data_IF_425252945960
#
_entry.id   IF_425252945960
#
_cell.length_a   1.000
_cell.length_b   1.000
_cell.length_c   1.000
_cell.angle_alpha   90.00
_cell.angle_beta   90.00
_cell.angle_gamma   90.00
#
_symmetry.space_group_name_H-M   'P 1'
#
loop_
_entity.id
_entity.type
_entity.pdbx_description
1 polymer ?
#
# COMPACT_ATOMS: atom_id res chain seq x y z
N UNK A 1 1.16 19.86 -6.15
CA UNK A 1 1.59 19.71 -5.29
C UNK A 1 1.92 19.80 -3.89
N UNK A 2 2.87 18.97 -3.05
CA UNK A 2 3.06 18.95 -1.53
C UNK A 2 3.50 18.21 -1.24
N UNK A 3 5.06 17.86 -1.97
CA UNK A 3 6.39 17.34 -1.18
C UNK A 3 7.12 18.92 -0.78
N UNK A 4 6.20 19.17 0.43
CA UNK A 4 7.01 21.02 0.91
C UNK A 4 8.13 19.98 1.17
N UNK A 5 9.56 20.56 1.30
CA UNK A 5 10.62 20.72 1.65
C UNK A 5 10.88 20.65 3.26
N UNK A 6 11.15 19.74 3.60
CA UNK A 6 11.47 19.84 4.68
C UNK A 6 10.59 18.66 5.67
N UNK A 7 9.47 18.52 5.41
CA UNK A 7 8.33 17.67 6.30
C UNK A 7 8.84 15.66 5.64
N UNK A 8 9.45 14.68 6.68
CA UNK A 8 9.66 13.30 6.64
C UNK A 8 8.24 12.75 5.76
N UNK A 9 8.76 12.17 4.96
CA UNK A 9 7.57 11.64 4.02
C UNK A 9 7.28 10.33 5.04
N UNK A 10 6.13 10.17 5.16
CA UNK A 10 5.20 9.77 6.50
C UNK A 10 4.18 8.30 6.01
N UNK A 11 3.79 7.46 6.45
CA UNK A 11 2.79 6.52 6.01
C UNK A 11 1.70 7.30 6.16
N UNK A 12 1.10 8.24 6.31
CA UNK A 12 -0.40 8.71 5.76
C UNK A 12 0.14 9.32 4.13
N UNK A 13 1.20 10.13 3.93
CA UNK A 13 1.94 9.98 2.51
C UNK A 13 2.07 8.90 1.69
N UNK A 14 2.47 7.73 2.21
CA UNK A 14 2.80 6.50 0.99
C UNK A 14 0.96 6.14 1.04
N UNK A 15 0.30 6.28 2.16
CA UNK A 15 -0.75 6.01 1.98
C UNK A 15 -1.89 6.57 0.53
N UNK A 16 -1.69 7.69 0.90
CA UNK A 16 -2.43 8.68 -0.13
C UNK A 16 -1.65 8.33 -1.61
N UNK A 17 -0.30 7.93 -2.27
CA UNK A 17 0.54 7.44 -2.97
C UNK A 17 -0.59 6.05 -3.55
N UNK A 18 -0.31 5.25 -2.91
CA UNK A 18 -1.21 4.07 -2.58
C UNK A 18 -3.00 4.15 -3.40
N UNK A 19 -3.46 4.92 -2.80
CA UNK A 19 -4.83 5.46 -2.62
C UNK A 19 -5.09 6.32 -4.57
N UNK A 20 -4.26 6.80 -4.70
CA UNK A 20 -3.62 7.51 -6.57
C UNK A 20 -3.59 6.01 -6.86
N UNK A 21 -2.77 5.16 -6.78
CA UNK A 21 -2.24 4.44 -7.52
C UNK A 21 -3.50 3.63 -8.11
N UNK A 22 -4.59 2.53 -6.99
CA UNK A 22 -5.64 2.45 -7.03
C UNK A 22 -6.98 3.64 -7.69
N UNK A 23 -7.01 4.49 -7.28
CA UNK A 23 -7.94 5.23 -8.57
C UNK A 23 -7.81 5.75 -9.81
N UNK A 24 -7.16 5.80 -10.14
CA UNK A 24 -6.00 5.70 -11.81
C UNK A 24 -6.40 4.41 -12.25
N UNK A 25 -6.72 3.56 -11.98
CA UNK A 25 -6.96 2.09 -12.24
C UNK A 25 -5.91 1.04 -12.42
N UNK A 26 -4.86 1.10 -12.05
CA UNK A 26 -4.25 0.15 -11.68
C UNK A 26 -3.04 -0.38 -12.69
N UNK A 27 -2.50 0.19 -13.75
CA UNK A 27 -2.19 0.27 -14.92
C UNK A 27 -3.14 -1.13 -16.35
N UNK A 28 -4.20 -0.88 -15.37
CA UNK A 28 -5.15 -1.50 -16.33
C UNK A 28 -5.68 -0.63 -17.67
N UNK A 29 -5.90 0.33 -17.06
CA UNK A 29 -6.23 1.91 -17.74
C UNK A 29 -5.18 2.13 -19.25
N UNK A 30 -3.81 1.66 -18.79
CA UNK A 30 -2.56 1.90 -19.75
C UNK A 30 -3.28 0.26 -21.02
N UNK A 31 -3.35 -0.53 -20.29
CA UNK A 31 -3.97 -1.95 -21.18
C UNK A 31 -4.58 -2.18 -21.87
N UNK A 32 -5.59 -1.94 -21.20
CA UNK A 32 -7.11 -1.07 -22.26
C UNK A 32 -7.12 -0.36 -23.58
N UNK A 33 -5.66 -0.11 -23.81
CA UNK A 33 -5.53 0.48 -25.02
C UNK A 33 -4.50 -0.11 -26.02
N UNK A 34 -3.81 -0.99 -25.45
CA UNK A 34 -3.15 -2.07 -26.07
C UNK A 34 -3.12 -3.05 -26.58
N UNK A 35 -3.49 -2.98 -28.13
CA UNK A 35 -4.12 -4.46 -28.93
C UNK A 35 -2.85 -5.35 -29.19
N UNK A 36 -3.22 -6.89 -28.20
CA UNK A 36 -2.24 -7.81 -29.06
C UNK A 36 -1.09 -8.73 -28.09
N UNK A 37 -1.15 -8.83 -26.71
CA UNK A 37 -0.95 -9.93 -25.85
C UNK A 37 -1.63 -11.00 -25.64
N UNK A 38 -1.44 -11.88 -26.16
CA UNK A 38 -1.74 -13.38 -26.02
C UNK A 38 -0.49 -13.78 -25.13
N UNK A 39 -1.40 -14.56 -23.88
CA UNK A 39 -0.60 -15.36 -23.66
C UNK A 39 -0.66 -15.48 -22.02
N UNK A 40 -0.62 -14.89 -21.17
CA UNK A 40 -1.13 -14.71 -19.97
C UNK A 40 -1.68 -12.93 -19.50
N UNK A 41 -3.12 -13.08 -19.41
CA UNK A 41 -4.15 -11.62 -19.48
C UNK A 41 -3.33 -10.76 -18.66
N UNK A 42 -2.69 -9.69 -19.04
CA UNK A 42 -2.67 -8.70 -18.39
C UNK A 42 -3.47 -8.14 -17.01
N UNK A 43 -4.50 -8.32 -17.35
CA UNK A 43 -5.79 -7.99 -16.21
C UNK A 43 -5.66 -8.81 -15.30
N UNK A 44 -4.77 -10.05 -15.25
CA UNK A 44 -4.50 -11.38 -14.00
C UNK A 44 -3.68 -10.30 -12.81
N UNK A 45 -2.65 -9.76 -14.23
CA UNK A 45 -1.08 -9.18 -13.43
C UNK A 45 -1.58 -8.22 -13.06
N UNK A 46 -2.08 -7.27 -13.19
CA UNK A 46 -2.87 -6.07 -12.72
C UNK A 46 -3.83 -6.43 -11.56
N UNK A 47 -4.72 -7.14 -11.61
CA UNK A 47 -5.55 -7.59 -10.28
C UNK A 47 -5.07 -7.77 -9.30
N UNK A 48 -4.07 -9.01 -9.54
CA UNK A 48 -3.19 -9.33 -8.52
C UNK A 48 -2.34 -7.80 -7.78
N UNK A 49 -1.85 -7.08 -8.61
CA UNK A 49 -1.36 -6.29 -8.29
C UNK A 49 -2.20 -5.08 -7.26
N UNK A 50 -3.45 -5.01 -7.55
CA UNK A 50 -4.09 -4.11 -6.57
C UNK A 50 -4.80 -4.82 -5.58
N UNK A 51 -4.35 -5.81 -5.68
CA UNK A 51 -5.15 -6.41 -4.06
C UNK A 51 -3.47 -6.70 -2.99
N UNK A 52 -2.94 -7.02 -3.58
CA UNK A 52 -1.73 -6.11 -2.73
C UNK A 52 -1.48 -4.65 -2.13
N UNK A 53 -1.74 -4.27 -2.96
CA UNK A 53 -2.37 -2.60 -3.02
C UNK A 53 -3.19 -2.30 -1.61
N UNK A 54 -4.42 -3.34 -1.91
CA UNK A 54 -5.33 -3.04 -0.70
C UNK A 54 -5.19 -3.49 0.20
N UNK A 55 -4.16 -4.52 0.29
CA UNK A 55 -4.03 -5.12 1.38
C UNK A 55 -2.54 -3.99 2.27
N UNK A 56 -1.78 -3.42 1.74
CA UNK A 56 -0.73 -2.19 1.93
C UNK A 56 -1.81 -1.27 3.01
N UNK A 57 -2.49 -0.70 1.80
CA UNK A 57 -3.65 0.82 2.34
C UNK A 57 -4.73 -0.01 3.69
N UNK A 58 -4.58 -1.59 3.89
CA UNK A 58 -5.42 -1.94 4.86
C UNK A 58 -4.60 -1.72 6.02
N UNK A 59 -3.37 -2.10 5.96
CA UNK A 59 -2.10 -2.18 6.85
C UNK A 59 -1.97 -1.25 7.74
N UNK A 60 -1.97 0.41 6.87
CA UNK A 60 -1.82 1.29 7.14
C UNK A 60 -2.83 2.28 8.18
N UNK A 61 -4.27 2.00 7.43
CA UNK A 61 -5.62 2.23 7.96
C UNK A 61 -6.00 1.93 9.21
N UNK A 62 -5.09 0.58 10.13
CA UNK A 62 -5.22 -0.31 11.27
C UNK A 62 -4.38 0.35 11.78
N UNK A 63 -3.46 1.33 11.51
CA UNK A 63 -2.70 1.87 12.51
C UNK A 63 -3.19 3.42 13.39
N UNK A 64 -2.59 3.64 13.87
CA UNK A 64 -2.62 4.74 14.93
C UNK A 64 -2.00 6.18 14.29
N UNK A 65 -2.79 7.48 13.71
CA UNK A 65 -2.40 8.42 13.89
C UNK A 65 -0.49 8.92 14.17
N UNK A 66 -0.40 8.75 15.35
CA UNK A 66 0.93 8.23 15.92
C UNK A 66 2.11 7.67 15.38
N UNK A 67 1.37 6.40 15.11
CA UNK A 67 2.31 5.08 14.40
C UNK A 67 2.46 5.38 13.20
N UNK A 68 1.50 6.08 12.58
CA UNK A 68 1.83 6.79 10.86
C UNK A 68 2.52 7.98 10.85
N UNK A 69 2.76 8.32 11.85
CA UNK A 69 3.99 9.57 11.62
C UNK A 69 5.23 8.78 12.23
N UNK A 70 5.08 8.30 12.93
CA UNK A 70 6.33 7.57 13.90
C UNK A 70 6.44 5.60 14.02
N UNK A 71 6.89 5.39 12.91
CA UNK A 71 7.14 3.97 12.14
C UNK A 71 7.86 3.37 13.47
N UNK A 72 8.48 3.93 14.04
CA UNK A 72 9.46 3.41 14.81
C UNK A 72 8.80 3.05 16.48
N UNK A 73 7.68 3.48 16.90
CA UNK A 73 6.59 3.11 17.68
C UNK A 73 6.37 1.53 17.49
N UNK A 74 6.04 1.40 16.07
CA UNK A 74 5.27 0.11 15.91
C UNK A 74 6.73 -1.05 16.08
N UNK A 75 6.70 -1.74 17.41
CA UNK A 75 7.08 -2.67 17.84
C UNK A 75 6.35 -4.02 17.79
N UNK A 76 7.19 -5.19 18.70
CA UNK A 76 5.75 -6.41 18.39
C UNK A 76 4.55 -6.50 18.57
N UNK A 77 4.48 -5.86 19.97
CA UNK A 77 3.09 -5.69 20.31
C UNK A 77 2.02 -4.95 19.32
N UNK A 78 2.38 -4.12 18.89
CA UNK A 78 1.88 -3.28 18.25
C UNK A 78 1.84 -3.95 16.50
N UNK A 79 2.93 -4.00 15.74
CA UNK A 79 2.56 -4.83 14.90
C UNK A 79 1.17 -6.13 14.89
N UNK A 80 1.94 -6.87 15.76
CA UNK A 80 0.61 -7.65 15.90
C UNK A 80 -0.83 -7.35 16.38
N UNK A 81 -1.49 -6.47 16.61
CA UNK A 81 -2.58 -5.37 16.87
C UNK A 81 -2.50 -4.96 15.35
N UNK A 82 -1.78 -4.21 14.50
CA UNK A 82 -2.33 -3.88 13.57
C UNK A 82 -2.46 -4.54 12.05
N UNK A 83 -1.78 -6.46 12.47
CA UNK A 83 -1.66 -7.39 11.53
C UNK A 83 -2.87 -7.90 11.60
N UNK A 84 -3.46 -8.00 12.95
CA UNK A 84 -4.90 -8.64 13.15
C UNK A 84 -5.84 -7.51 12.73
N UNK A 85 -5.68 -6.15 13.07
CA UNK A 85 -7.30 -5.21 12.85
C UNK A 85 -7.14 -5.17 11.08
N UNK A 86 -5.95 -5.68 10.41
CA UNK A 86 -5.89 -4.98 8.97
C UNK A 86 -6.18 -6.84 8.43
N UNK A 87 -6.32 -7.86 8.51
CA UNK A 87 -6.38 -9.36 8.58
C UNK A 87 -4.99 -9.44 7.98
N UNK A 88 -3.98 -9.28 7.99
CA UNK A 88 -2.73 -9.42 7.57
C UNK A 88 -2.01 -10.05 8.32
N UNK A 89 -0.58 -10.82 8.30
CA UNK A 89 0.35 -11.29 9.43
C UNK A 89 1.43 -10.37 9.55
N UNK A 90 1.58 -10.76 10.92
CA UNK A 90 2.86 -9.30 11.30
C UNK A 90 4.46 -9.46 10.36
N UNK A 91 4.58 -10.27 9.89
CA UNK A 91 5.76 -10.16 8.40
C UNK A 91 5.36 -9.36 7.52
N UNK A 92 3.97 -9.24 6.64
CA UNK A 92 3.59 -7.98 6.03
C UNK A 92 3.54 -6.79 6.45
N UNK A 93 3.28 -6.67 7.83
CA UNK A 93 3.43 -5.04 8.42
C UNK A 93 4.97 -5.37 8.41
N UNK A 94 5.83 -6.11 8.93
CA UNK A 94 7.20 -5.81 8.57
C UNK A 94 7.80 -5.49 7.27
N UNK A 95 7.47 -6.02 6.59
CA UNK A 95 7.52 -6.06 4.89
C UNK A 95 7.02 -4.56 4.47
N UNK A 96 5.63 -4.22 4.90
CA UNK A 96 5.78 -2.52 4.50
C UNK A 96 6.97 -1.60 5.65
N UNK A 97 6.97 -1.58 6.33
CA UNK A 97 8.41 -0.42 6.77
C UNK A 97 9.46 -0.82 6.23
N UNK A 98 9.83 -1.94 5.81
CA UNK A 98 10.84 -1.94 5.29
C UNK A 98 11.29 -1.34 3.79
N UNK A 99 10.26 -1.05 3.36
CA UNK A 99 10.08 -0.87 1.94
C UNK A 99 10.42 0.95 2.15
#
# INVERSE_FOLDING_TARGET
EKVIKGKRFDLNDMKTQLEQMVNMGGMASLIDKLPGMGGMSEQVKSKVNDKQVHHMIAIINSMTKKERRHPDLLKGSRRARVARGSGQQPADVNRLLKQ
#
